data_IF_323852391110
#
_entry.id   IF_323852391110
#
_cell.length_a   1.000
_cell.length_b   1.000
_cell.length_c   1.000
_cell.angle_alpha   90.00
_cell.angle_beta   90.00
_cell.angle_gamma   90.00
#
_symmetry.space_group_name_H-M   'P 1'
#
loop_
_entity.id
_entity.type
_entity.pdbx_description
1 polymer ?
#
# COMPACT_ATOMS: atom_id res chain seq x y z
N UNK A 1 -7.68 56.43 80.83
CA UNK A 1 -8.17 54.71 79.78
C UNK A 1 -8.81 55.34 78.16
N UNK A 2 -7.87 55.18 77.27
CA UNK A 2 -8.71 55.45 75.90
C UNK A 2 -8.33 54.49 75.00
N UNK A 3 -9.16 53.67 74.75
CA UNK A 3 -9.62 52.36 73.92
C UNK A 3 -9.84 53.08 72.16
N UNK A 4 -8.68 53.14 71.60
CA UNK A 4 -9.13 53.18 70.25
C UNK A 4 -9.38 51.71 69.76
N UNK A 5 -10.48 51.40 68.83
CA UNK A 5 -11.10 50.27 68.31
C UNK A 5 -10.33 50.79 66.68
N UNK A 6 -9.37 49.56 66.80
CA UNK A 6 -9.05 49.57 65.02
C UNK A 6 -10.01 49.00 64.22
N UNK A 7 -10.95 49.21 63.16
CA UNK A 7 -11.85 48.87 61.99
C UNK A 7 -10.50 48.46 61.17
N UNK A 8 -10.67 46.66 60.92
CA UNK A 8 -9.90 45.92 60.03
C UNK A 8 -10.82 45.95 58.62
N UNK A 9 -10.48 46.86 57.27
CA UNK A 9 -11.27 46.60 56.22
C UNK A 9 -10.56 45.11 55.44
N UNK A 10 -11.47 44.26 55.01
CA UNK A 10 -11.24 43.33 54.36
C UNK A 10 -11.58 43.34 53.14
N UNK A 11 -9.96 43.50 52.29
CA UNK A 11 -10.12 43.64 50.76
C UNK A 11 -10.70 42.01 49.96
N UNK A 12 -11.35 42.08 48.92
CA UNK A 12 -11.99 40.86 48.98
C UNK A 12 -10.50 40.02 47.46
N UNK A 13 -10.41 39.02 48.15
CA UNK A 13 -9.55 38.33 47.10
C UNK A 13 -9.90 37.88 46.17
N UNK A 14 -9.19 38.57 45.00
CA UNK A 14 -9.73 37.70 43.35
C UNK A 14 -9.07 36.42 43.17
N UNK A 15 -10.52 36.01 42.44
CA UNK A 15 -10.07 34.06 42.14
C UNK A 15 -9.05 34.20 41.17
N UNK A 16 -8.44 33.07 40.94
CA UNK A 16 -8.04 32.83 40.07
C UNK A 16 -9.04 32.18 38.58
N UNK A 17 -8.43 33.58 37.56
CA UNK A 17 -9.12 33.34 36.25
C UNK A 17 -8.65 32.25 35.96
N UNK A 18 -9.79 30.51 35.74
CA UNK A 18 -9.34 29.56 34.71
C UNK A 18 -9.56 29.30 33.85
N UNK A 19 -8.46 29.30 33.00
CA UNK A 19 -8.25 29.56 31.14
C UNK A 19 -8.97 27.95 30.58
N UNK A 20 -10.10 28.28 29.86
CA UNK A 20 -10.79 27.57 29.39
C UNK A 20 -9.88 26.32 28.77
N UNK A 21 -10.05 24.79 28.47
CA UNK A 21 -8.84 24.55 27.79
C UNK A 21 -9.20 24.27 26.33
N UNK A 22 -8.58 25.38 25.56
CA UNK A 22 -9.16 25.24 24.08
C UNK A 22 -8.69 23.85 23.33
N UNK A 23 -10.03 23.17 23.43
CA UNK A 23 -10.08 21.91 22.60
C UNK A 23 -9.48 21.84 20.54
N UNK A 24 -8.00 21.71 20.60
CA UNK A 24 -7.60 21.42 18.95
C UNK A 24 -8.51 20.27 18.56
N UNK A 25 -9.75 20.52 18.25
CA UNK A 25 -10.60 19.44 17.15
C UNK A 25 -9.35 19.30 16.21
N UNK A 26 -8.75 17.80 16.57
CA UNK A 26 -8.49 17.20 15.23
C UNK A 26 -9.10 16.98 14.47
N UNK A 27 -9.45 17.12 13.19
CA UNK A 27 -10.16 16.80 12.04
C UNK A 27 -9.33 15.69 11.45
N UNK A 28 -9.81 14.32 11.99
CA UNK A 28 -9.55 13.19 10.84
C UNK A 28 -10.42 13.14 9.51
N UNK A 29 -9.57 13.28 8.70
CA UNK A 29 -10.00 12.88 7.14
C UNK A 29 -10.94 12.14 6.82
N UNK A 30 -11.96 12.28 6.39
CA UNK A 30 -13.37 11.42 6.16
C UNK A 30 -12.68 9.64 5.03
N UNK A 31 -12.72 8.82 5.40
CA UNK A 31 -12.37 7.91 5.15
C UNK A 31 -13.28 7.98 3.21
N UNK A 32 -12.30 8.15 2.36
CA UNK A 32 -12.33 8.12 1.17
C UNK A 32 -13.28 6.26 0.84
N UNK A 33 -14.17 5.97 0.77
CA UNK A 33 -14.32 4.54 0.52
C UNK A 33 -14.32 4.62 -1.16
N UNK A 34 -13.48 4.06 -1.77
CA UNK A 34 -13.95 3.77 -3.25
C UNK A 34 -14.66 2.27 -2.95
N UNK A 35 -15.27 2.41 -4.09
CA UNK A 35 -16.03 0.69 -3.97
C UNK A 35 -15.44 -0.44 -4.74
N UNK A 36 -14.20 0.03 -4.69
CA UNK A 36 -13.25 -1.42 -4.88
C UNK A 36 -12.22 -0.83 -3.24
N UNK A 37 -12.35 -1.39 -2.43
CA UNK A 37 -11.79 -1.41 -1.47
C UNK A 37 -10.99 -2.60 -1.52
N UNK A 38 -9.83 -2.27 -1.98
CA UNK A 38 -8.38 -3.51 -1.43
C UNK A 38 -8.28 -3.58 0.26
N UNK A 39 -8.49 -5.21 0.29
CA UNK A 39 -8.83 -5.64 1.59
C UNK A 39 -7.51 -5.25 2.17
N UNK A 40 -7.62 -4.72 3.52
CA UNK A 40 -6.72 -4.07 4.58
C UNK A 40 -5.55 -5.55 4.98
N UNK A 41 -4.27 -5.26 4.13
CA UNK A 41 -3.48 -6.05 4.48
C UNK A 41 -2.70 -5.81 5.47
N UNK A 42 -3.15 -6.10 7.05
CA UNK A 42 -2.38 -5.22 8.02
C UNK A 42 -2.70 -6.80 9.22
N UNK A 43 -1.41 -6.70 9.88
CA UNK A 43 -1.34 -7.53 10.91
C UNK A 43 -1.72 -7.63 12.23
N UNK A 44 -2.39 -8.33 12.98
CA UNK A 44 -3.10 -7.72 14.50
C UNK A 44 -2.42 -7.38 15.59
N UNK A 45 -0.81 -6.78 14.90
CA UNK A 45 0.26 -5.87 16.10
C UNK A 45 0.52 -7.07 17.20
N UNK A 46 1.73 -6.08 17.36
CA UNK A 46 2.48 -7.06 18.79
C UNK A 46 2.12 -6.70 20.25
N UNK A 47 2.23 -7.55 21.00
CA UNK A 47 1.94 -7.52 22.19
C UNK A 47 3.14 -6.39 23.44
N UNK A 48 2.56 -6.02 24.05
CA UNK A 48 3.20 -5.20 24.85
C UNK A 48 4.41 -5.59 25.58
N UNK A 49 5.40 -5.01 25.17
CA UNK A 49 7.25 -5.88 25.93
C UNK A 49 7.64 -6.82 25.44
N UNK A 50 6.96 -7.48 24.55
CA UNK A 50 7.53 -8.20 23.86
C UNK A 50 8.34 -8.04 22.43
N UNK A 51 8.74 -8.53 21.31
CA UNK A 51 9.59 -8.16 19.89
C UNK A 51 8.10 -8.64 18.86
N UNK A 52 7.97 -8.06 18.68
CA UNK A 52 6.45 -8.18 17.83
C UNK A 52 7.16 -9.29 16.69
N UNK A 53 6.50 -10.16 16.04
CA UNK A 53 7.35 -11.18 14.82
C UNK A 53 6.56 -10.82 13.51
N UNK A 54 6.98 -10.84 11.93
CA UNK A 54 6.63 -10.47 10.73
C UNK A 54 5.14 -10.28 10.36
N UNK A 55 4.94 -11.76 11.01
CA UNK A 55 3.65 -11.72 11.39
C UNK A 55 2.43 -10.99 11.77
N UNK A 56 2.84 -10.35 12.96
CA UNK A 56 1.74 -9.34 13.62
C UNK A 56 2.45 -8.20 12.98
N UNK A 57 3.25 -7.93 13.33
CA UNK A 57 3.40 -6.47 12.19
C UNK A 57 3.73 -6.03 10.73
N UNK A 58 3.93 -6.93 9.15
CA UNK A 58 3.45 -6.73 8.18
C UNK A 58 2.86 -5.81 7.83
N UNK A 59 3.15 -5.53 7.32
CA UNK A 59 1.36 -4.71 6.33
C UNK A 59 2.12 -4.65 4.29
N UNK A 60 0.91 -4.28 3.75
CA UNK A 60 0.42 -4.69 2.56
C UNK A 60 1.00 -5.22 1.52
N UNK A 61 2.10 -5.24 0.83
CA UNK A 61 2.73 -6.37 -0.09
C UNK A 61 4.04 -7.33 0.36
N UNK A 62 3.94 -6.41 1.86
CA UNK A 62 5.36 -7.72 2.44
C UNK A 62 4.23 -8.79 3.11
N UNK A 63 3.11 -8.24 3.46
CA UNK A 63 2.17 -9.15 4.32
C UNK A 63 1.78 -10.15 3.11
N UNK A 64 0.97 -9.39 1.94
CA UNK A 64 0.66 -10.44 0.80
C UNK A 64 1.88 -11.37 1.02
N UNK A 65 3.03 -11.58 0.33
CA UNK A 65 4.38 -12.42 0.32
C UNK A 65 4.38 -13.06 1.03
N UNK A 66 4.38 -12.80 2.50
CA UNK A 66 4.73 -13.41 3.49
C UNK A 66 2.90 -14.59 4.03
N UNK A 67 2.19 -13.99 3.75
CA UNK A 67 1.11 -15.31 3.66
C UNK A 67 1.12 -16.24 2.37
N UNK A 68 1.40 -15.78 1.97
CA UNK A 68 1.80 -16.72 0.71
C UNK A 68 2.91 -17.88 0.65
N UNK A 69 4.09 -17.53 1.32
CA UNK A 69 4.87 -18.03 1.69
C UNK A 69 4.51 -19.01 2.50
N UNK A 70 3.78 -18.65 3.16
CA UNK A 70 3.32 -19.68 4.94
C UNK A 70 2.17 -21.00 4.26
N UNK A 71 1.91 -20.11 2.93
CA UNK A 71 0.84 -21.37 2.43
C UNK A 71 1.36 -22.15 1.59
N UNK A 72 2.66 -22.33 1.52
CA UNK A 72 3.72 -22.71 -0.14
C UNK A 72 3.51 -22.13 -1.00
N UNK A 73 2.90 -20.99 -1.02
CA UNK A 73 2.66 -20.71 -2.60
C UNK A 73 3.46 -19.53 -2.82
N UNK A 74 3.64 -19.19 -3.61
CA UNK A 74 4.81 -17.87 -4.36
C UNK A 74 3.87 -16.51 -4.79
N UNK A 75 3.70 -15.59 -4.46
CA UNK A 75 2.77 -14.40 -4.16
C UNK A 75 3.53 -13.97 -5.84
N UNK A 76 4.34 -13.74 -6.78
CA UNK A 76 4.77 -13.51 -7.61
C UNK A 76 5.93 -14.33 -8.30
N UNK A 77 5.45 -14.86 -9.45
CA UNK A 77 6.16 -15.70 -10.40
C UNK A 77 7.38 -15.64 -10.82
N UNK A 78 8.40 -16.64 -10.00
CA UNK A 78 9.57 -16.87 -10.32
C UNK A 78 10.29 -17.09 -11.59
N UNK A 79 9.08 -17.90 -12.01
CA UNK A 79 9.42 -18.89 -13.38
C UNK A 79 10.08 -18.51 -14.15
N UNK A 80 11.32 -18.83 -14.72
CA UNK A 80 11.47 -18.65 -16.03
C UNK A 80 10.80 -18.67 -17.01
N UNK A 81 10.70 -18.15 -18.45
CA UNK A 81 9.56 -18.28 -19.62
C UNK A 81 10.07 -19.96 -19.99
N UNK A 82 9.19 -20.17 -19.99
CA UNK A 82 8.90 -21.66 -20.81
C UNK A 82 8.99 -21.66 -22.23
N UNK A 83 9.85 -21.96 -23.04
CA UNK A 83 9.81 -21.76 -24.45
C UNK A 83 9.88 -23.61 -24.80
N UNK A 84 8.95 -24.50 -24.94
CA UNK A 84 9.38 -25.57 -25.34
C UNK A 84 9.37 -26.28 -26.76
N UNK A 85 8.76 -24.88 -27.59
CA UNK A 85 9.42 -25.41 -28.95
C UNK A 85 9.28 -23.93 -29.57
N UNK A 86 9.96 -24.20 -31.14
CA UNK A 86 10.08 -22.46 -32.12
C UNK A 86 9.03 -22.33 -32.08
N UNK A 87 8.65 -21.13 -31.86
CA UNK A 87 7.62 -20.21 -32.08
C UNK A 87 7.61 -19.54 -33.48
N UNK A 88 7.09 -19.77 -34.49
CA UNK A 88 6.55 -19.09 -35.37
C UNK A 88 5.87 -17.66 -35.52
N UNK A 89 5.92 -17.08 -37.20
CA UNK A 89 4.80 -15.61 -36.89
C UNK A 89 3.51 -16.24 -36.84
N UNK A 90 3.13 -17.45 -37.34
CA UNK A 90 1.95 -18.01 -37.08
C UNK A 90 1.30 -18.73 -36.09
N UNK A 91 2.21 -19.36 -35.54
CA UNK A 91 2.54 -20.18 -34.32
C UNK A 91 3.27 -19.08 -33.14
N UNK A 92 3.05 -18.43 -32.42
CA UNK A 92 3.83 -17.32 -31.59
C UNK A 92 4.19 -18.33 -30.06
N UNK A 93 5.50 -18.25 -29.15
CA UNK A 93 5.37 -18.36 -27.89
C UNK A 93 4.58 -16.83 -27.55
N UNK A 94 3.31 -17.69 -26.66
CA UNK A 94 2.36 -16.49 -25.87
C UNK A 94 3.25 -16.29 -24.70
N UNK A 95 3.15 -15.03 -23.80
CA UNK A 95 3.91 -14.74 -22.62
C UNK A 95 2.88 -13.81 -21.69
N UNK A 96 2.61 -14.77 -20.68
CA UNK A 96 1.51 -13.71 -19.97
C UNK A 96 2.12 -12.79 -19.21
N UNK A 97 1.62 -11.55 -19.78
CA UNK A 97 1.72 -10.25 -18.44
C UNK A 97 0.79 -9.54 -18.57
N UNK A 98 0.77 -9.14 -16.83
CA UNK A 98 -0.27 -7.95 -16.43
C UNK A 98 -0.18 -6.80 -16.08
N UNK A 99 1.34 -6.72 -16.51
CA UNK A 99 1.78 -5.22 -16.73
C UNK A 99 2.40 -4.59 -18.64
N UNK A 100 2.48 -3.40 -18.76
CA UNK A 100 3.32 -3.20 -20.03
C UNK A 100 4.73 -2.82 -19.22
N UNK A 101 5.62 -3.73 -19.82
CA UNK A 101 7.07 -2.85 -19.70
C UNK A 101 7.77 -4.01 -19.50
N UNK A 102 9.22 -3.72 -20.28
CA UNK A 102 10.52 -4.12 -20.76
C UNK A 102 10.69 -5.69 -20.51
N UNK A 103 10.40 -6.78 -21.21
CA UNK A 103 11.53 -7.84 -21.57
C UNK A 103 12.93 -7.34 -22.66
N UNK A 104 13.93 -8.12 -22.84
CA UNK A 104 15.15 -7.90 -23.49
C UNK A 104 15.35 -7.60 -24.98
N UNK A 105 13.71 -7.62 -25.67
CA UNK A 105 13.18 -6.50 -27.23
C UNK A 105 11.74 -6.12 -26.41
N UNK A 106 10.44 -5.32 -27.06
CA UNK A 106 9.57 -4.64 -26.55
C UNK A 106 8.96 -6.05 -27.80
N UNK A 107 7.62 -6.71 -26.82
CA UNK A 107 7.06 -7.47 -27.74
C UNK A 107 5.37 -7.16 -27.38
N UNK A 108 4.82 -6.94 -28.73
CA UNK A 108 3.18 -6.33 -28.46
C UNK A 108 1.99 -7.56 -28.10
N UNK A 109 0.76 -7.00 -27.93
CA UNK A 109 -0.57 -7.83 -27.96
C UNK A 109 -0.34 -8.27 -29.21
N UNK A 110 -0.60 -7.27 -30.41
CA UNK A 110 -1.15 -6.93 -31.39
C UNK A 110 -0.58 -7.55 -32.58
N UNK A 111 0.99 -7.79 -32.33
CA UNK A 111 2.09 -8.04 -33.43
C UNK A 111 2.78 -9.29 -32.47
N UNK A 112 3.26 -10.27 -32.98
CA UNK A 112 4.21 -11.69 -32.74
C UNK A 112 5.44 -10.94 -33.14
N UNK A 113 6.58 -10.57 -32.53
CA UNK A 113 7.98 -10.39 -32.88
C UNK A 113 8.94 -11.33 -32.43
N UNK A 114 10.05 -11.64 -33.37
CA UNK A 114 11.54 -12.20 -33.31
C UNK A 114 12.37 -11.69 -32.80
N UNK A 115 12.61 -12.87 -31.78
CA UNK A 115 14.09 -12.50 -31.28
C UNK A 115 15.65 -12.87 -32.13
N UNK A 116 16.14 -11.44 -32.53
CA UNK A 116 17.00 -11.04 -33.34
C UNK A 116 18.04 -12.15 -33.15
N UNK A 117 18.67 -12.81 -31.98
CA UNK A 117 19.25 -13.76 -31.85
C UNK A 117 18.86 -15.42 -32.45
N UNK A 118 17.92 -15.94 -32.02
CA UNK A 118 17.16 -17.32 -31.89
C UNK A 118 16.33 -17.57 -32.90
N UNK A 119 15.43 -16.38 -33.04
CA UNK A 119 14.28 -16.35 -34.41
C UNK A 119 13.30 -16.64 -33.94
N UNK A 120 13.14 -16.84 -32.61
CA UNK A 120 11.46 -17.16 -32.14
C UNK A 120 10.58 -16.44 -31.92
N UNK A 121 9.47 -16.29 -32.66
CA UNK A 121 8.44 -15.37 -32.17
C UNK A 121 7.66 -15.45 -31.05
N UNK A 122 7.50 -13.79 -30.21
CA UNK A 122 6.90 -13.96 -29.01
C UNK A 122 5.60 -13.45 -29.57
N UNK A 123 4.62 -13.50 -28.30
CA UNK A 123 3.49 -12.63 -28.79
C UNK A 123 3.33 -12.25 -27.11
N UNK A 124 2.74 -10.77 -26.05
CA UNK A 124 2.13 -11.03 -25.32
C UNK A 124 0.85 -11.21 -25.02
N UNK A 125 -0.11 -11.99 -24.22
CA UNK A 125 -0.78 -12.45 -23.71
C UNK A 125 -1.21 -11.52 -22.73
N UNK A 126 -2.45 -10.62 -22.65
CA UNK A 126 -2.95 -9.66 -21.80
C UNK A 126 -3.91 -10.04 -20.85
N UNK A 127 -3.55 -10.30 -19.03
CA UNK A 127 -4.26 -10.84 -18.48
C UNK A 127 -4.91 -9.46 -17.88
N UNK A 128 -4.55 -8.19 -17.74
CA UNK A 128 -4.58 -6.87 -16.75
C UNK A 128 -6.00 -6.64 -17.21
N UNK A 129 -6.51 -5.31 -16.23
CA UNK A 129 -7.57 -4.64 -16.27
C UNK A 129 -7.55 -3.73 -18.24
N UNK A 130 -8.67 -4.01 -19.12
CA UNK A 130 -8.83 -3.39 -20.32
C UNK A 130 -8.06 -1.73 -20.08
N UNK A 131 -7.55 -1.69 -21.21
CA UNK A 131 -6.99 0.06 -21.70
C UNK A 131 -7.46 1.12 -20.83
N UNK A 132 -7.64 1.49 -19.59
CA UNK A 132 -8.26 2.54 -19.48
C UNK A 132 -8.31 3.31 -18.23
N UNK A 133 -7.39 2.69 -17.26
CA UNK A 133 -7.05 2.74 -15.68
C UNK A 133 -5.51 2.97 -15.66
N UNK A 134 -4.60 2.99 -16.56
CA UNK A 134 -3.18 3.26 -16.44
C UNK A 134 -2.76 5.08 -16.86
N UNK A 135 -3.48 5.56 -15.48
CA UNK A 135 -3.04 7.30 -15.84
C UNK A 135 -1.78 7.39 -15.38
N UNK A 136 -1.09 7.46 -16.31
CA UNK A 136 0.28 8.18 -16.22
C UNK A 136 0.40 9.54 -15.97
N UNK A 137 0.43 9.60 -14.68
CA UNK A 137 1.08 10.08 -13.71
C UNK A 137 2.61 10.92 -14.05
N UNK A 138 2.44 11.59 -14.81
CA UNK A 138 3.87 12.86 -14.81
C UNK A 138 4.29 13.92 -13.76
#
# INVERSE_FOLDING_TARGET
MLFRTALRTVAPRALPRAQAPVARTFLTSLPRFSDHQEPILQGPGGKSGEIPTDLEQATGLERFELLHKLKGEEAFSLEPLEVPRLGTIEDPIKVFSLSHDTILFTAHKDKAIRCPECGCAYQVEYHGLPEGEHGHHH
#
